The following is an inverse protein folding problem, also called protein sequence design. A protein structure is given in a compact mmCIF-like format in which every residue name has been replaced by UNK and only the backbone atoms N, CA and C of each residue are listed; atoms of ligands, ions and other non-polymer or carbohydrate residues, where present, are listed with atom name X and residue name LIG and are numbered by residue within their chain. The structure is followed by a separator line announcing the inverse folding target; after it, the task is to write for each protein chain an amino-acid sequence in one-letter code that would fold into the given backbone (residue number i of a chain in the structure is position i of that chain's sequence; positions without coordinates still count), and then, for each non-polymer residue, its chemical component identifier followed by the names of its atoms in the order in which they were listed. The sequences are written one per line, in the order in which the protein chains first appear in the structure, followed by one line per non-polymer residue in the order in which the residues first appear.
data_IF_924004330952
#
_entry.id   IF_924004330952
#
_cell.length_a   1.000
_cell.length_b   1.000
_cell.length_c   1.000
_cell.angle_alpha   90.00
_cell.angle_beta   90.00
_cell.angle_gamma   90.00
#
_symmetry.space_group_name_H-M   'P 1'
#
loop_
_entity.id
_entity.type
_entity.pdbx_description
1 polymer ?
#
# COMPACT_ATOMS: atom_id res chain seq x y z
N UNK A 1 -11.15 -6.19 13.87
CA UNK A 1 -10.08 -5.71 14.15
C UNK A 1 -10.64 -5.24 15.53
N UNK A 2 -9.28 -5.13 16.20
CA UNK A 2 -9.37 -4.54 17.71
C UNK A 2 -8.87 -3.56 17.89
N UNK A 3 -9.96 -3.49 19.02
CA UNK A 3 -9.83 -1.72 19.53
C UNK A 3 -8.62 -1.14 19.79
N UNK A 4 -8.17 -0.34 19.15
CA UNK A 4 -7.13 0.77 19.57
C UNK A 4 -6.67 0.70 20.69
N UNK A 5 -5.85 0.37 21.27
CA UNK A 5 -5.87 0.68 22.98
C UNK A 5 -5.32 2.16 23.09
N UNK A 6 -6.25 2.87 23.25
CA UNK A 6 -5.60 4.43 23.52
C UNK A 6 -4.37 4.57 24.70
N UNK A 7 -4.50 3.51 25.93
CA UNK A 7 -4.18 3.60 26.85
C UNK A 7 -3.08 3.41 26.59
N UNK A 8 -2.42 2.56 25.94
CA UNK A 8 -0.82 1.89 25.17
C UNK A 8 -0.14 3.03 24.26
N UNK A 9 -1.00 4.07 23.84
CA UNK A 9 -0.69 5.17 22.89
C UNK A 9 -0.39 6.15 23.87
N UNK A 10 -1.23 6.55 24.96
CA UNK A 10 -1.28 7.19 26.41
C UNK A 10 -0.02 7.29 27.09
N UNK A 11 0.32 5.72 27.41
CA UNK A 11 1.54 5.54 28.01
C UNK A 11 3.03 5.52 27.61
N UNK A 12 3.34 5.56 25.85
CA UNK A 12 4.45 6.35 25.49
C UNK A 12 4.74 7.78 25.84
N UNK A 13 6.18 7.48 26.06
CA UNK A 13 6.80 8.92 25.64
C UNK A 13 6.84 9.70 24.35
N UNK A 14 6.78 11.42 24.55
CA UNK A 14 6.80 12.04 23.58
C UNK A 14 7.28 11.67 22.03
N UNK A 15 8.79 11.04 22.27
CA UNK A 15 10.28 10.26 21.35
C UNK A 15 8.90 9.20 21.20
N UNK A 16 8.57 8.38 21.37
CA UNK A 16 7.94 6.88 21.11
C UNK A 16 6.48 6.82 20.37
N UNK A 17 6.10 8.38 20.57
CA UNK A 17 5.18 8.68 19.89
C UNK A 17 5.01 9.29 18.35
N UNK A 18 6.80 9.83 18.30
CA UNK A 18 6.93 10.52 17.63
C UNK A 18 7.51 9.13 16.06
N UNK A 19 8.09 7.99 16.82
CA UNK A 19 9.03 6.87 16.63
C UNK A 19 7.80 6.20 15.93
N UNK A 20 6.46 6.55 16.41
CA UNK A 20 5.53 5.70 15.63
C UNK A 20 5.36 5.70 13.96
N UNK A 21 5.36 7.38 13.83
CA UNK A 21 5.06 7.75 12.57
C UNK A 21 6.23 8.07 11.47
N UNK A 22 7.31 7.36 11.90
CA UNK A 22 8.40 6.77 11.35
C UNK A 22 8.82 5.64 11.26
N UNK A 23 9.50 5.03 10.38
CA UNK A 23 10.70 3.81 10.21
C UNK A 23 11.67 4.11 10.75
N UNK A 24 12.18 2.45 11.23
CA UNK A 24 13.54 2.22 12.02
C UNK A 24 14.97 2.52 10.25
N UNK A 25 14.37 1.62 9.97
CA UNK A 25 15.00 1.81 8.38
C UNK A 25 13.96 1.29 7.16
N UNK A 26 14.56 0.80 5.98
CA UNK A 26 13.59 0.62 4.77
C UNK A 26 12.39 -0.15 5.23
N UNK A 27 12.28 -1.60 5.93
CA UNK A 27 11.84 -2.41 5.92
C UNK A 27 11.30 -2.65 7.34
N UNK A 28 11.44 -1.78 8.41
CA UNK A 28 11.06 -1.85 9.77
C UNK A 28 10.05 -0.49 10.14
N UNK A 29 9.04 -0.90 10.88
CA UNK A 29 8.63 0.01 11.92
C UNK A 29 9.32 -0.19 13.26
N UNK A 30 9.59 1.22 13.52
CA UNK A 30 9.93 1.89 14.94
C UNK A 30 9.62 0.65 16.11
N UNK A 31 10.48 0.53 16.94
CA UNK A 31 10.53 -0.05 18.00
C UNK A 31 9.82 1.28 19.08
N UNK A 32 9.00 0.63 19.86
CA UNK A 32 8.50 1.24 20.78
C UNK A 32 8.06 0.45 22.22
N UNK A 33 8.11 1.09 23.69
CA UNK A 33 7.78 0.38 24.49
C UNK A 33 6.44 -1.03 24.81
N UNK A 34 6.51 -2.12 24.13
CA UNK A 34 5.89 -2.86 24.61
C UNK A 34 5.23 -3.39 23.13
N UNK A 35 6.00 -2.77 22.39
CA UNK A 35 5.53 -2.74 20.70
C UNK A 35 6.43 -3.42 19.98
N UNK A 36 7.31 -4.39 19.24
CA UNK A 36 8.31 -4.98 18.52
C UNK A 36 8.32 -4.45 16.82
N UNK A 37 9.38 -4.16 16.20
CA UNK A 37 9.32 -3.78 14.94
C UNK A 37 8.54 -4.43 14.54
N UNK A 38 7.90 -4.27 13.71
CA UNK A 38 7.22 -5.16 12.16
C UNK A 38 8.21 -5.46 11.05
N UNK A 39 8.71 -6.16 10.04
CA UNK A 39 9.11 -6.37 8.88
C UNK A 39 7.95 -6.40 7.90
N UNK A 40 8.58 -5.51 7.16
CA UNK A 40 7.71 -5.02 5.68
C UNK A 40 8.09 -5.52 4.52
N UNK A 41 7.76 -6.15 3.28
CA UNK A 41 8.59 -6.70 2.07
C UNK A 41 7.33 -6.18 0.90
N UNK A 42 8.48 -6.26 -0.34
CA UNK A 42 8.06 -5.76 -1.33
C UNK A 42 7.23 -7.24 -1.79
N UNK A 43 7.27 -7.28 -3.12
CA UNK A 43 6.62 -8.65 -4.08
C UNK A 43 5.25 -9.05 -4.18
N UNK A 44 4.68 -8.05 -4.57
CA UNK A 44 3.43 -8.70 -5.07
C UNK A 44 3.20 -9.86 -5.78
N UNK A 45 3.69 -10.31 -6.68
CA UNK A 45 4.09 -11.08 -7.42
C UNK A 45 4.75 -12.46 -6.79
N UNK A 46 5.20 -12.62 -5.33
CA UNK A 46 6.40 -13.21 -5.22
C UNK A 46 7.33 -12.38 -3.97
N UNK A 47 7.48 -13.37 -2.89
CA UNK A 47 8.59 -12.27 -1.66
C UNK A 47 9.34 -11.73 -2.56
N UNK A 48 9.65 -10.46 -2.07
CA UNK A 48 11.18 -9.71 -2.56
C UNK A 48 12.01 -9.56 -1.18
N UNK A 49 11.91 -10.60 -0.14
CA UNK A 49 12.65 -9.92 1.13
C UNK A 49 13.78 -10.05 1.09
N UNK A 50 15.15 -9.37 1.72
CA UNK A 50 16.12 -9.07 1.63
C UNK A 50 16.55 -9.98 2.40
N UNK A 51 17.84 -10.81 1.63
CA UNK A 51 19.05 -11.53 3.10
C UNK A 51 19.39 -11.08 4.03
N UNK A 52 20.25 -9.52 3.70
CA UNK A 52 20.14 -8.62 5.13
C UNK A 52 18.94 -7.78 5.16
N UNK A 53 18.06 -7.89 6.22
CA UNK A 53 16.58 -7.16 6.56
C UNK A 53 17.23 -5.98 6.71
N UNK A 54 17.83 -5.36 7.05
CA UNK A 54 18.66 -3.80 7.42
C UNK A 54 19.02 -3.44 6.29
N UNK A 55 19.39 -4.02 4.94
CA UNK A 55 19.53 -3.61 3.82
C UNK A 55 18.33 -2.50 2.86
N UNK A 56 19.26 -1.67 2.77
CA UNK A 56 18.25 -1.36 1.63
C UNK A 56 17.86 -1.56 0.40
N UNK A 57 18.77 -2.06 -0.30
CA UNK A 57 18.82 -3.22 -1.75
C UNK A 57 20.30 -4.03 -1.57
N UNK A 58 19.65 -5.46 -1.22
CA UNK A 58 20.06 -6.48 -1.22
C UNK A 58 20.15 -7.64 -2.31
N UNK A 59 20.50 -8.43 -1.84
CA UNK A 59 20.14 -9.74 -2.69
C UNK A 59 18.69 -10.48 -1.83
N UNK A 60 17.82 -11.05 -2.52
CA UNK A 60 16.15 -11.24 -1.98
C UNK A 60 16.49 -13.09 -1.64
N UNK A 61 16.10 -13.19 -0.99
CA UNK A 61 16.26 -14.82 -0.44
C UNK A 61 15.40 -15.66 -1.61
N UNK A 62 15.49 -16.55 -1.66
CA UNK A 62 14.62 -17.78 -2.68
C UNK A 62 13.15 -17.48 -2.12
N UNK A 63 12.28 -17.77 -3.55
CA UNK A 63 10.91 -17.26 -3.28
C UNK A 63 10.07 -17.69 -4.43
N UNK A 64 9.21 -18.46 -4.36
CA UNK A 64 7.88 -18.63 -5.25
C UNK A 64 7.83 -17.71 -6.16
N UNK A 65 8.15 -17.44 -7.64
CA UNK A 65 7.70 -16.74 -8.60
C UNK A 65 6.05 -16.90 -8.87
N UNK A 66 5.32 -16.13 -8.51
CA UNK A 66 3.83 -15.74 -8.78
C UNK A 66 3.46 -15.36 -10.10
N UNK A 67 2.80 -15.46 -11.42
CA UNK A 67 2.75 -14.76 -12.40
C UNK A 67 2.04 -13.25 -11.98
N UNK A 68 2.90 -11.99 -12.76
CA UNK A 68 2.46 -10.93 -12.74
C UNK A 68 0.93 -10.77 -12.87
N UNK A 69 0.60 -9.15 -12.26
CA UNK A 69 -0.71 -8.98 -11.99
C UNK A 69 -1.35 -8.61 -13.20
N UNK A 70 -0.64 -8.24 -14.20
CA UNK A 70 -1.09 -7.90 -15.61
C UNK A 70 -1.95 -9.23 -15.85
N UNK A 71 -1.02 -10.59 -15.78
CA UNK A 71 -1.21 -11.85 -16.07
C UNK A 71 -2.13 -12.16 -15.65
N UNK A 72 -2.22 -12.12 -13.88
CA UNK A 72 -3.42 -12.70 -13.43
C UNK A 72 -4.27 -12.45 -13.44
N UNK A 73 -5.03 -10.87 -13.83
CA UNK A 73 -6.14 -10.33 -13.77
C UNK A 73 -6.75 -10.38 -15.27
N UNK A 74 -6.01 -11.39 -16.48
CA UNK A 74 -6.69 -11.62 -17.58
C UNK A 74 -6.99 -13.31 -17.12
N UNK A 75 -7.01 -13.44 -16.06
CA UNK A 75 -7.95 -14.58 -16.22
C UNK A 75 -9.69 -14.81 -15.65
N UNK A 76 -9.72 -13.02 -15.07
CA UNK A 76 -10.76 -12.45 -14.75
C UNK A 76 -11.27 -13.38 -13.37
N UNK A 77 -10.19 -14.23 -12.95
CA UNK A 77 -11.28 -15.37 -11.73
C UNK A 77 -10.68 -14.86 -10.62
N UNK A 78 -11.87 -14.19 -9.62
CA UNK A 78 -11.51 -13.69 -7.96
C UNK A 78 -11.13 -14.94 -7.60
N UNK A 79 -11.68 -16.18 -7.69
CA UNK A 79 -11.46 -17.03 -6.96
C UNK A 79 -10.15 -17.79 -6.29
N UNK A 80 -9.22 -17.34 -8.20
CA UNK A 80 -8.17 -18.05 -8.03
C UNK A 80 -7.10 -16.96 -7.65
N UNK A 81 -7.61 -15.70 -7.73
CA UNK A 81 -6.52 -14.57 -6.78
C UNK A 81 -7.01 -14.84 -5.81
N UNK A 82 -7.33 -14.69 -4.88
CA UNK A 82 -7.70 -14.85 -3.28
C UNK A 82 -6.94 -16.64 -2.95
N UNK A 83 -6.67 -17.26 -3.41
CA UNK A 83 -6.08 -18.59 -3.28
C UNK A 83 -4.67 -18.71 -3.68
N UNK A 84 -4.32 -17.43 -4.94
CA UNK A 84 -2.53 -17.12 -4.96
C UNK A 84 -2.39 -16.20 -3.66
N UNK A 85 -3.22 -15.13 -3.31
CA UNK A 85 -2.88 -14.38 -2.02
C UNK A 85 -2.76 -15.54 -0.85
N UNK A 86 -4.06 -15.85 -0.49
CA UNK A 86 -3.19 -17.04 0.47
C UNK A 86 -2.41 -18.13 0.34
N UNK A 87 -1.98 -18.29 -0.84
CA UNK A 87 -0.32 -18.92 -0.79
C UNK A 87 0.84 -17.88 -0.90
N UNK A 88 0.54 -16.99 -1.16
CA UNK A 88 2.21 -15.58 -0.83
C UNK A 88 1.84 -15.26 0.63
N UNK A 89 0.62 -15.06 1.20
CA UNK A 89 0.68 -14.65 2.64
C UNK A 89 1.19 -15.81 3.69
N UNK A 90 0.80 -17.13 3.35
CA UNK A 90 1.38 -18.06 4.03
C UNK A 90 2.65 -18.47 4.02
N UNK A 91 3.61 -18.15 2.11
CA UNK A 91 4.64 -17.69 2.39
C UNK A 91 5.53 -16.37 2.83
N UNK A 92 4.79 -15.50 3.23
CA UNK A 92 5.12 -14.03 3.87
C UNK A 92 5.17 -14.48 5.41
N UNK A 93 4.56 -14.72 5.94
CA UNK A 93 4.28 -15.66 7.29
C UNK A 93 5.47 -16.27 7.67
N UNK A 94 5.85 -17.77 7.07
CA UNK A 94 6.57 -18.47 7.08
C UNK A 94 7.86 -17.39 7.29
N UNK A 95 8.64 -16.63 6.17
CA UNK A 95 9.61 -15.16 6.44
C UNK A 95 8.98 -14.36 7.60
N UNK A 96 8.25 -14.49 8.50
CA UNK A 96 8.08 -13.70 9.57
C UNK A 96 7.80 -12.07 9.05
N UNK A 97 7.26 -12.03 7.67
CA UNK A 97 6.75 -10.97 7.38
C UNK A 97 5.59 -10.37 7.79
N UNK A 98 5.44 -8.98 8.45
CA UNK A 98 3.91 -8.35 9.35
C UNK A 98 3.27 -7.82 7.90
N UNK A 99 3.80 -7.19 6.99
CA UNK A 99 3.26 -6.34 5.79
C UNK A 99 3.74 -6.73 4.53
N UNK A 100 2.68 -7.30 3.59
CA UNK A 100 3.60 -7.58 2.58
C UNK A 100 3.13 -6.33 1.35
N UNK A 101 3.66 -5.26 0.78
CA UNK A 101 3.84 -4.42 0.00
C UNK A 101 3.00 -4.21 -1.25
N UNK A 102 1.78 -5.01 -1.49
CA UNK A 102 0.71 -5.03 -2.20
C UNK A 102 -0.26 -5.40 -2.27
N UNK A 103 -1.51 -5.57 -2.72
CA UNK A 103 -1.02 -5.56 -4.43
C UNK A 103 -0.95 -3.59 -5.11
N UNK A 104 -0.38 -3.83 -6.55
CA UNK A 104 -0.43 -2.59 -6.67
C UNK A 104 -1.54 -2.28 -7.73
N UNK A 105 -2.43 -1.31 -7.63
CA UNK A 105 -3.85 -1.53 -8.59
C UNK A 105 -3.82 -0.22 -9.18
N UNK A 106 -3.12 0.48 -9.28
CA UNK A 106 -3.11 1.96 -10.47
C UNK A 106 -3.69 1.61 -11.42
N UNK A 107 -4.30 2.42 -12.38
CA UNK A 107 -4.88 2.04 -13.76
C UNK A 107 -2.97 2.15 -14.71
N UNK A 108 -4.01 1.10 -15.47
CA UNK A 108 -2.92 1.59 -16.84
C UNK A 108 -3.49 1.94 -17.70
N UNK A 109 -2.73 3.59 -17.47
CA UNK A 109 -3.41 4.84 -18.53
C UNK A 109 -2.70 4.92 -19.82
N UNK A 110 -1.23 4.24 -19.49
CA UNK A 110 -0.21 4.44 -20.47
C UNK A 110 0.14 2.73 -21.03
N UNK A 111 0.58 2.71 -22.18
CA UNK A 111 1.25 1.06 -22.20
C UNK A 111 2.96 1.61 -22.11
N UNK A 112 3.26 2.57 -22.24
CA UNK A 112 4.81 3.32 -21.89
C UNK A 112 4.76 3.28 -20.69
N UNK A 113 3.91 3.27 -19.75
CA UNK A 113 4.14 3.44 -17.94
C UNK A 113 5.34 2.10 -17.26
N UNK A 114 6.23 2.40 -16.93
CA UNK A 114 7.09 1.73 -16.46
C UNK A 114 6.44 0.60 -15.05
N UNK A 115 5.46 0.89 -14.79
CA UNK A 115 4.83 0.19 -13.59
C UNK A 115 3.80 -1.04 -14.15
N UNK A 116 3.63 -0.55 -15.56
CA UNK A 116 2.41 -1.70 -15.47
C UNK A 116 2.29 -3.25 -15.33
N UNK A 117 3.41 -3.93 -15.59
CA UNK A 117 3.60 -5.20 -14.66
C UNK A 117 3.09 -5.96 -13.58
N UNK A 118 2.90 -4.64 -12.27
CA UNK A 118 2.74 -4.74 -11.43
C UNK A 118 1.53 -4.11 -11.34
N UNK A 119 0.73 -3.55 -11.81
CA UNK A 119 -0.84 -3.52 -11.91
C UNK A 119 -1.76 -4.24 -12.88
N UNK A 120 -3.14 -4.48 -12.08
CA UNK A 120 -4.23 -5.34 -12.77
C UNK A 120 -4.34 -4.67 -14.16
N UNK A 121 -5.29 -3.78 -14.06
CA UNK A 121 -5.96 -3.32 -15.40
C UNK A 121 -5.83 -2.08 -15.80
N UNK A 122 -6.70 -1.61 -16.78
CA UNK A 122 -6.63 -0.08 -17.24
C UNK A 122 -8.14 0.14 -16.59
N UNK A 123 -8.48 -1.47 -16.65
CA UNK A 123 -10.22 -1.19 -15.93
C UNK A 123 -10.69 -1.23 -14.48
N UNK A 124 -11.14 0.13 -14.02
CA UNK A 124 -11.21 0.24 -12.41
C UNK A 124 -11.85 -1.27 -11.69
N UNK A 125 -12.68 -1.18 -12.13
CA UNK A 125 -14.19 -2.26 -11.99
C UNK A 125 -12.88 -3.88 -11.81
N UNK A 126 -12.20 -4.26 -12.59
CA UNK A 126 -11.63 -5.74 -12.54
C UNK A 126 -10.13 -5.34 -11.65
N UNK A 127 -9.67 -4.26 -11.99
CA UNK A 127 -8.38 -3.77 -10.92
C UNK A 127 -9.17 -3.97 -9.37
N UNK A 128 -10.24 -3.40 -9.31
CA UNK A 128 -10.76 -3.54 -7.63
C UNK A 128 -11.31 -4.32 -7.38
N UNK A 129 -11.90 -5.44 -7.99
CA UNK A 129 -12.13 -7.06 -8.14
C UNK A 129 -10.73 -8.15 -7.86
N UNK A 130 -9.87 -7.99 -8.47
CA UNK A 130 -8.93 -8.69 -7.99
C UNK A 130 -8.01 -8.08 -7.47
N UNK A 131 -7.86 -6.72 -6.97
CA UNK A 131 -7.38 -6.62 -5.55
C UNK A 131 -7.78 -7.16 -4.39
N UNK A 132 -9.32 -6.46 -4.06
CA UNK A 132 -10.33 -6.92 -3.28
C UNK A 132 -9.73 -8.69 -3.09
N UNK A 133 -10.10 -9.72 -4.03
CA UNK A 133 -9.63 -11.10 -4.02
C UNK A 133 -7.87 -11.20 -3.30
N UNK A 134 -7.14 -10.25 -3.87
CA UNK A 134 -5.43 -10.82 -3.68
C UNK A 134 -5.43 -10.41 -1.79
N UNK A 135 -5.89 -8.98 -1.51
CA UNK A 135 -6.33 -8.59 -0.22
C UNK A 135 -6.76 -9.48 0.92
N UNK A 136 -8.19 -10.26 0.52
CA UNK A 136 -8.56 -11.16 1.21
C UNK A 136 -7.72 -12.01 1.61
N UNK A 137 -7.21 -12.95 0.27
CA UNK A 137 -6.31 -14.05 0.33
C UNK A 137 -5.32 -13.81 1.17
N UNK A 138 -4.19 -13.18 1.12
CA UNK A 138 -3.23 -12.53 2.08
C UNK A 138 -3.15 -12.44 3.15
N UNK A 139 -4.61 -11.33 3.73
CA UNK A 139 -4.90 -11.44 5.06
C UNK A 139 -5.60 -12.85 6.17
N UNK A 140 -5.95 -13.61 5.10
CA UNK A 140 -6.69 -14.65 5.77
C UNK A 140 -5.36 -15.45 6.75
N UNK A 141 -4.22 -15.29 6.06
CA UNK A 141 -2.82 -15.94 6.71
C UNK A 141 -2.63 -14.91 8.10
N UNK A 142 -2.79 -14.17 8.16
CA UNK A 142 -2.62 -12.78 9.11
C UNK A 142 -1.51 -12.21 8.94
N UNK A 143 -1.29 -12.19 7.78
CA UNK A 143 -0.08 -10.94 6.96
C UNK A 143 -0.65 -9.95 6.35
N UNK A 144 -0.60 -8.29 6.79
CA UNK A 144 -1.29 -7.46 6.38
C UNK A 144 -0.71 -7.10 5.09
N UNK A 145 -1.65 -6.40 4.01
CA UNK A 145 -1.18 -5.89 3.08
C UNK A 145 -1.00 -4.61 2.99
N UNK A 146 -0.49 -3.82 2.03
CA UNK A 146 -0.05 -2.66 1.54
C UNK A 146 -0.98 -2.19 0.30
N UNK A 147 -2.21 -1.79 -0.18
CA UNK A 147 -2.52 -1.77 -0.81
C UNK A 147 -1.68 -0.11 -1.73
N UNK A 148 -1.70 -0.26 -3.24
CA UNK A 148 -0.64 0.85 -3.49
C UNK A 148 -0.44 1.09 -5.35
N UNK A 149 -0.37 2.29 -5.38
CA UNK A 149 0.29 3.46 -5.11
C UNK A 149 -1.36 4.53 -4.84
N UNK A 150 -1.47 4.69 -3.85
CA UNK A 150 -2.57 5.93 -3.66
C UNK A 150 -2.00 7.29 -3.65
N UNK A 151 -2.50 8.11 -4.41
CA UNK A 151 -3.44 7.48 -5.81
C UNK A 151 -2.47 8.05 -7.40
N UNK A 152 -3.43 7.90 -8.43
CA UNK A 152 -2.66 8.26 -9.68
C UNK A 152 -1.60 7.82 -9.58
N UNK A 153 -0.75 7.47 -9.39
CA UNK A 153 0.58 6.77 -10.32
C UNK A 153 0.51 6.16 -11.86
N UNK A 154 0.13 6.75 -12.70
CA UNK A 154 -0.22 6.25 -14.01
C UNK A 154 1.17 6.49 -14.81
N UNK A 155 2.68 7.33 -13.96
CA UNK A 155 3.88 7.97 -14.78
C UNK A 155 4.84 7.55 -13.93
N UNK A 156 5.54 7.12 -14.15
CA UNK A 156 7.12 6.62 -14.05
C UNK A 156 7.96 7.88 -14.17
N UNK A 157 8.11 8.81 -15.38
CA UNK A 157 8.91 9.71 -15.58
C UNK A 157 8.91 10.72 -14.91
N UNK A 158 9.98 11.39 -14.29
CA UNK A 158 9.93 12.62 -12.84
C UNK A 158 8.43 12.43 -11.71
N UNK A 159 8.45 11.15 -11.21
CA UNK A 159 7.69 10.30 -10.62
C UNK A 159 7.29 11.33 -9.23
N UNK A 160 8.85 12.07 -8.79
CA UNK A 160 9.21 12.74 -7.57
C UNK A 160 8.46 14.57 -7.66
N UNK A 161 8.34 14.30 -9.06
CA UNK A 161 7.62 16.13 -9.32
C UNK A 161 6.49 16.22 -10.33
N UNK A 162 6.11 15.36 -11.07
CA UNK A 162 5.68 15.21 -11.90
C UNK A 162 3.95 15.50 -10.98
N UNK A 163 2.76 15.91 -11.93
CA UNK A 163 1.57 16.21 -11.32
C UNK A 163 0.09 15.31 -11.99
N UNK A 164 -0.08 14.84 -11.49
CA UNK A 164 -1.77 14.33 -12.15
C UNK A 164 -2.13 14.90 -12.07
N UNK A 165 -2.95 15.61 -13.51
CA UNK A 165 -4.14 16.63 -12.95
C UNK A 165 -5.39 16.12 -13.63
N UNK A 166 -6.50 16.29 -13.24
CA UNK A 166 -8.01 15.33 -13.45
C UNK A 166 -8.81 16.01 -12.96
N UNK A 167 -10.04 16.10 -13.10
CA UNK A 167 -11.16 16.28 -12.75
C UNK A 167 -11.46 15.16 -12.08
N UNK A 168 -12.64 16.04 -10.96
CA UNK A 168 -13.29 15.23 -9.80
C UNK A 168 -14.13 13.84 -10.58
N UNK A 169 -14.81 13.98 -11.52
CA UNK A 169 -15.62 12.83 -12.02
C UNK A 169 -14.35 11.83 -12.60
N UNK A 170 -13.27 11.91 -13.33
CA UNK A 170 -12.57 11.39 -13.95
C UNK A 170 -11.84 10.57 -12.53
N UNK A 171 -11.41 11.20 -11.61
CA UNK A 171 -10.76 11.39 -10.39
C UNK A 171 -11.49 10.04 -9.64
N UNK A 172 -12.53 10.09 -9.30
CA UNK A 172 -13.88 9.52 -8.65
C UNK A 172 -13.97 8.15 -9.21
N UNK A 173 -14.41 8.31 -10.34
CA UNK A 173 -14.76 7.00 -11.17
C UNK A 173 -13.95 5.94 -11.95
N UNK A 174 -12.22 6.54 -12.12
CA UNK A 174 -11.35 5.64 -12.49
C UNK A 174 -10.35 5.46 -11.80
N UNK A 175 -10.00 6.35 -11.22
CA UNK A 175 -8.65 6.65 -10.67
C UNK A 175 -8.33 6.32 -8.97
N UNK A 176 -10.04 6.49 -8.62
CA UNK A 176 -10.20 5.69 -6.75
C UNK A 176 -11.14 4.82 -6.59
N UNK A 177 -12.15 4.16 -7.87
CA UNK A 177 -12.87 3.48 -7.81
C UNK A 177 -12.47 1.93 -7.44
N UNK A 178 -11.32 1.75 -7.63
CA UNK A 178 -10.77 0.09 -7.49
C UNK A 178 -10.07 0.41 -5.75
N UNK A 179 -9.71 1.49 -5.46
CA UNK A 179 -9.29 1.78 -4.25
C UNK A 179 -10.24 2.06 -3.12
N UNK A 180 -11.27 2.39 -3.55
CA UNK A 180 -12.74 2.66 -2.78
C UNK A 180 -13.11 1.25 -2.36
N UNK A 181 -13.40 0.51 -3.67
CA UNK A 181 -13.66 -1.06 -3.73
C UNK A 181 -13.46 -2.06 -2.41
N UNK A 182 -11.83 -1.88 -2.74
CA UNK A 182 -10.83 -2.27 -1.59
C UNK A 182 -10.90 -2.13 -0.30
N UNK A 183 -11.17 -0.93 -0.15
CA UNK A 183 -11.27 -0.60 1.66
C UNK A 183 -12.34 -0.96 2.27
N UNK A 184 -13.58 -0.68 1.36
CA UNK A 184 -14.85 -1.26 1.80
C UNK A 184 -15.40 -2.72 1.62
N UNK A 185 -14.30 -3.49 0.91
CA UNK A 185 -14.75 -4.92 0.52
C UNK A 185 -13.82 -5.52 1.46
N UNK A 186 -12.47 -5.54 1.81
CA UNK A 186 -11.44 -5.83 1.88
C UNK A 186 -11.30 -5.16 3.43
N UNK A 187 -10.63 -4.37 3.22
CA UNK A 187 -10.24 -3.32 4.72
C UNK A 187 -8.74 -3.92 4.48
N UNK A 188 -7.84 -2.96 3.70
CA UNK A 188 -6.82 -3.50 3.89
C UNK A 188 -6.39 -3.38 5.02
N UNK A 189 -4.75 -3.84 5.92
CA UNK A 189 -4.52 -3.27 6.95
C UNK A 189 -4.02 -1.63 7.19
N UNK A 190 -3.17 -1.59 5.23
CA UNK A 190 -2.31 -0.43 5.34
C UNK A 190 -2.49 0.08 3.96
N UNK A 191 -2.33 1.50 3.48
CA UNK A 191 -1.83 1.79 2.08
C UNK A 191 -0.83 2.84 1.76
N UNK A 192 -0.55 2.51 0.62
CA UNK A 192 0.51 3.32 0.32
C UNK A 192 0.80 4.35 -0.32
N UNK A 193 0.59 5.66 0.37
CA UNK A 193 0.71 6.63 -0.93
C UNK A 193 1.50 6.92 -1.87
N UNK A 194 1.36 7.24 -2.90
CA UNK A 194 2.04 7.44 -3.88
C UNK A 194 3.34 8.71 -3.97
N UNK A 195 4.27 8.39 -5.36
CA UNK A 195 4.88 9.74 -5.06
C UNK A 195 4.80 11.25 -5.78
N UNK A 196 3.59 11.30 -6.74
CA UNK A 196 3.43 12.41 -7.15
C UNK A 196 2.18 13.26 -6.73
N UNK A 197 2.16 14.13 -7.39
CA UNK A 197 1.31 15.34 -7.29
C UNK A 197 -0.31 14.41 -7.90
N UNK A 198 -0.62 15.19 -7.15
CA UNK A 198 -2.68 15.22 -7.32
C UNK A 198 -2.98 16.75 -7.25
N UNK A 199 -3.16 17.34 -8.46
CA UNK A 199 -3.95 18.84 -8.61
C UNK A 199 -2.47 19.40 -8.46
N UNK A 200 -1.52 19.47 -8.57
CA UNK A 200 -0.19 20.26 -8.25
C UNK A 200 0.13 19.89 -6.31
N UNK A 201 -1.25 19.23 -5.65
CA UNK A 201 -0.33 18.76 -4.54
C UNK A 201 0.00 17.52 -4.27
N UNK A 202 1.15 17.56 -3.48
CA UNK A 202 1.93 16.41 -2.96
C UNK A 202 1.24 14.77 -2.35
N UNK A 203 0.67 13.73 -2.98
CA UNK A 203 -0.18 13.01 -2.47
C UNK A 203 0.28 12.71 -0.89
N UNK A 204 1.42 12.53 -0.37
CA UNK A 204 1.44 12.71 0.59
C UNK A 204 0.59 13.47 1.94
N UNK A 205 0.88 14.67 1.37
CA UNK A 205 0.59 16.10 2.12
C UNK A 205 -0.96 16.55 1.45
N UNK A 206 -1.84 15.89 0.78
CA UNK A 206 -2.88 16.00 0.28
C UNK A 206 -3.93 15.56 1.42
N UNK A 207 -4.60 16.16 2.28
CA UNK A 207 -5.54 16.21 3.42
C UNK A 207 -6.79 15.85 2.58
N UNK A 208 -6.99 16.06 1.57
CA UNK A 208 -8.75 16.18 0.99
C UNK A 208 -8.84 14.93 0.35
N UNK A 209 -6.92 13.95 -0.13
CA UNK A 209 -7.30 13.18 -0.57
C UNK A 209 -6.89 11.84 1.23
N UNK A 210 -6.01 12.39 1.90
CA UNK A 210 -6.35 11.24 3.48
C UNK A 210 -6.91 11.24 3.92
N UNK A 211 -7.40 12.71 4.30
CA UNK A 211 -8.38 12.56 5.37
C UNK A 211 -9.69 12.33 4.81
N UNK A 212 -10.57 13.61 3.91
CA UNK A 212 -11.43 13.56 3.70
C UNK A 212 -12.27 12.76 2.85
N UNK A 213 -11.64 12.11 1.49
CA UNK A 213 -12.06 10.82 0.96
C UNK A 213 -11.85 9.65 1.90
N UNK A 214 -10.37 9.27 2.21
CA UNK A 214 -10.32 7.75 2.67
C UNK A 214 -10.79 8.04 3.63
N UNK A 215 -10.67 8.51 4.70
CA UNK A 215 -10.73 8.30 6.27
C UNK A 215 -12.24 8.83 6.63
N UNK A 216 -12.99 9.75 6.34
CA UNK A 216 -13.97 10.37 6.04
C UNK A 216 -15.35 9.90 5.56
N UNK A 217 -14.94 9.72 3.60
CA UNK A 217 -16.08 9.20 3.11
C UNK A 217 -15.72 7.62 3.39
N UNK A 218 -14.96 7.09 2.90
CA UNK A 218 -14.75 5.49 2.61
C UNK A 218 -14.72 4.72 4.63
N UNK A 219 -14.23 5.66 5.30
CA UNK A 219 -14.31 4.74 6.58
C UNK A 219 -13.19 4.42 6.91
N UNK A 220 -11.88 4.73 5.66
CA UNK A 220 -10.90 3.77 6.29
C UNK A 220 -10.23 4.04 7.79
N UNK A 221 -9.68 2.69 8.61
CA UNK A 221 -9.62 2.46 9.31
C UNK A 221 -7.90 2.32 9.76
N UNK A 222 -7.00 1.71 8.52
CA UNK A 222 -5.96 1.48 8.71
C UNK A 222 -5.09 2.50 8.59
N UNK A 223 -3.29 2.06 8.78
CA UNK A 223 -2.50 2.93 8.58
C UNK A 223 -2.02 3.00 7.05
N UNK A 224 -2.08 4.52 7.09
CA UNK A 224 -1.62 4.91 5.59
C UNK A 224 -0.62 5.28 5.42
N UNK A 225 0.70 4.63 5.06
CA UNK A 225 2.12 4.59 4.57
C UNK A 225 2.83 5.73 3.50
N UNK A 226 4.02 6.26 3.51
CA UNK A 226 4.65 7.01 2.49
C UNK A 226 5.01 5.65 1.89
N UNK A 227 5.37 5.85 0.35
CA UNK A 227 6.43 5.71 -0.52
C UNK A 227 7.63 6.03 -0.27
N UNK A 228 8.88 5.28 -0.55
CA UNK A 228 10.19 5.99 -0.32
C UNK A 228 10.46 6.99 -1.06
N UNK A 229 10.89 8.17 0.10
CA UNK A 229 10.90 9.27 -0.60
C UNK A 229 9.91 10.12 -0.67
N UNK A 230 8.94 9.49 -0.88
CA UNK A 230 7.24 10.19 -1.01
C UNK A 230 7.27 11.83 -0.52
N UNK A 231 7.43 11.68 0.85
CA UNK A 231 7.30 12.80 2.22
C UNK A 231 8.33 13.75 1.68
N UNK A 232 7.71 15.12 1.25
CA UNK A 232 8.83 16.31 1.19
C UNK A 232 8.94 17.20 2.39
N UNK A 233 7.33 17.14 3.45
CA UNK A 233 7.24 18.16 4.28
C UNK A 233 6.89 17.20 5.46
N UNK A 234 7.21 16.66 6.48
CA UNK A 234 6.74 15.24 7.09
C UNK A 234 5.64 16.09 8.32
N UNK A 235 5.42 17.19 8.59
CA UNK A 235 4.49 18.08 9.59
C UNK A 235 3.48 18.39 8.69
N UNK A 236 3.51 18.29 7.28
CA UNK A 236 2.48 18.84 7.02
C UNK A 236 1.87 17.51 6.38
N UNK A 237 2.54 16.39 5.49
CA UNK A 237 1.95 15.08 5.99
C UNK A 237 0.99 14.16 6.70
N UNK A 238 1.80 14.60 7.99
CA UNK A 238 0.91 13.94 9.38
C UNK A 238 -0.58 14.72 9.47
N UNK A 239 0.19 16.18 8.89
CA UNK A 239 -1.37 17.11 9.06
C UNK A 239 -2.58 16.40 8.52
N UNK A 240 -1.82 15.85 6.43
CA UNK A 240 -3.00 15.70 5.84
C UNK A 240 -3.32 14.04 6.05
N UNK A 241 -2.96 13.44 7.12
CA UNK A 241 -3.34 12.28 7.20
C UNK A 241 -2.67 10.78 7.05
N UNK A 242 -0.95 11.44 6.62
CA UNK A 242 -0.56 10.39 6.58
C UNK A 242 0.02 9.78 7.72
N UNK A 243 0.66 8.68 8.35
CA UNK A 243 0.33 7.98 9.65
C UNK A 243 1.83 7.71 10.10
#
# INVERSE_FOLDING_TARGET
MTKVDLNFVEGLTLEERADLVSGTDFWFTAKVSGMDPMLMTDGPSGLRKQVNVHSAMDQSIEAVCFPCSALTASSFDDQMLEKLGEQLGTAARAEKIGVLLGPGVNIKRSPLAGRNFEYFSEDPLLAGRMGTAYVKGVQSTGVGVSVKHFATNNREDQRFTNSSDVDERTLREIYLAQFERIVKQAHPATIMCSYNKLNGVQVSQNQRLLTNILRDEWGYQGLVMSDWGAVVDHTAAIKAGLD
#
